data_IF_379388794002
#
_entry.id   IF_379388794002
#
_cell.length_a   1.000
_cell.length_b   1.000
_cell.length_c   1.000
_cell.angle_alpha   90.00
_cell.angle_beta   90.00
_cell.angle_gamma   90.00
#
_symmetry.space_group_name_H-M   'P 1'
#
loop_
_entity.id
_entity.type
_entity.pdbx_description
1 polymer ?
#
# COMPACT_ATOMS: atom_id res chain seq x y z
N UNK A 1 -23.72 -0.04 -30.91
CA UNK A 1 -24.23 -1.34 -30.15
C UNK A 1 -23.28 -1.89 -30.15
N UNK A 2 -22.66 -1.58 -28.75
CA UNK A 2 -21.82 -2.95 -28.10
C UNK A 2 -21.92 -2.38 -26.40
N UNK A 3 -22.79 -3.08 -25.69
CA UNK A 3 -23.30 -3.13 -23.98
C UNK A 3 -22.02 -4.40 -23.40
N UNK A 4 -21.25 -4.23 -23.04
CA UNK A 4 -20.49 -4.82 -21.92
C UNK A 4 -20.71 -4.93 -20.31
N UNK A 5 -21.57 -5.19 -20.44
CA UNK A 5 -22.32 -4.90 -18.31
C UNK A 5 -21.11 -6.27 -17.87
N UNK A 6 -20.26 -6.01 -17.85
CA UNK A 6 -19.07 -7.03 -16.65
C UNK A 6 -19.93 -6.98 -15.82
N UNK A 7 -20.45 -8.00 -15.11
CA UNK A 7 -20.89 -7.94 -14.04
C UNK A 7 -19.94 -8.62 -13.03
N UNK A 8 -19.00 -8.21 -12.27
CA UNK A 8 -17.99 -8.46 -11.24
C UNK A 8 -18.91 -9.29 -10.31
N UNK A 9 -19.14 -10.50 -10.07
CA UNK A 9 -19.50 -11.28 -8.97
C UNK A 9 -17.99 -11.76 -8.30
N UNK A 10 -17.43 -11.30 -7.80
CA UNK A 10 -16.47 -11.77 -6.97
C UNK A 10 -17.16 -12.63 -5.78
N UNK A 11 -17.42 -13.78 -5.33
CA UNK A 11 -17.79 -14.52 -4.19
C UNK A 11 -16.62 -14.83 -3.50
N UNK A 12 -16.61 -13.25 -2.11
CA UNK A 12 -15.45 -14.52 -1.80
C UNK A 12 -15.52 -15.33 -0.58
N UNK A 13 -15.43 -16.62 -1.02
CA UNK A 13 -15.43 -17.50 -0.09
C UNK A 13 -14.30 -17.18 1.14
N UNK A 14 -14.94 -16.56 1.82
CA UNK A 14 -14.00 -16.47 3.59
C UNK A 14 -14.52 -17.74 3.88
N UNK A 15 -14.30 -18.92 4.00
CA UNK A 15 -14.45 -20.08 4.44
C UNK A 15 -13.98 -19.77 5.99
N UNK A 16 -14.22 -19.12 6.72
CA UNK A 16 -14.15 -19.64 8.24
C UNK A 16 -14.19 -20.82 8.67
N UNK A 17 -12.98 -21.42 8.51
CA UNK A 17 -12.70 -23.08 8.74
C UNK A 17 -12.67 -22.73 10.49
N UNK A 18 -13.96 -23.09 11.08
CA UNK A 18 -14.28 -23.33 12.29
C UNK A 18 -13.47 -24.65 13.08
N UNK A 19 -12.24 -24.53 12.88
CA UNK A 19 -10.89 -25.41 13.65
C UNK A 19 -11.69 -25.92 15.13
N UNK A 20 -12.58 -26.63 14.64
CA UNK A 20 -12.83 -27.66 16.17
C UNK A 20 -11.40 -28.88 16.46
N UNK A 21 -10.57 -28.48 17.63
CA UNK A 21 -9.55 -29.40 17.84
C UNK A 21 -10.01 -29.28 19.37
N UNK A 22 -9.98 -30.44 20.39
CA UNK A 22 -10.39 -30.19 21.54
C UNK A 22 -9.02 -29.97 22.47
N UNK A 23 -9.29 -29.78 23.63
CA UNK A 23 -8.26 -29.68 24.86
C UNK A 23 -8.19 -28.82 25.50
N UNK A 24 -8.39 -27.69 26.34
CA UNK A 24 -7.97 -27.05 27.34
C UNK A 24 -6.90 -26.02 26.82
N UNK A 25 -7.38 -24.83 25.62
CA UNK A 25 -7.20 -23.77 26.02
C UNK A 25 -7.94 -23.16 26.89
N UNK A 26 -6.96 -22.18 27.74
CA UNK A 26 -7.84 -20.79 28.51
C UNK A 26 -8.04 -20.05 27.11
N UNK A 27 -9.47 -20.42 26.26
CA UNK A 27 -10.14 -20.10 25.18
C UNK A 27 -10.08 -18.68 24.67
N UNK A 28 -10.16 -17.97 25.85
CA UNK A 28 -10.25 -16.16 25.60
C UNK A 28 -9.01 -15.84 24.99
N UNK A 29 -7.64 -15.91 25.31
CA UNK A 29 -6.59 -16.03 25.56
C UNK A 29 -5.84 -16.08 23.86
N UNK A 30 -6.31 -17.74 23.82
CA UNK A 30 -5.50 -17.95 22.72
C UNK A 30 -6.59 -17.82 21.41
N UNK A 31 -7.87 -17.19 21.54
CA UNK A 31 -8.53 -16.47 20.46
C UNK A 31 -8.74 -14.84 20.15
N UNK A 32 -8.25 -14.70 21.18
CA UNK A 32 -7.68 -13.27 20.87
C UNK A 32 -5.98 -13.33 20.29
N UNK A 33 -5.50 -13.82 20.34
CA UNK A 33 -3.91 -14.15 19.94
C UNK A 33 -4.46 -14.62 18.37
N UNK A 34 -5.17 -15.68 18.05
CA UNK A 34 -5.58 -15.58 16.53
C UNK A 34 -6.60 -15.00 16.28
N UNK A 35 -6.91 -14.06 16.91
CA UNK A 35 -7.27 -12.84 16.05
C UNK A 35 -6.30 -11.51 15.60
N UNK A 36 -5.57 -11.47 16.63
CA UNK A 36 -3.71 -10.42 16.60
C UNK A 36 -2.96 -11.19 15.28
N UNK A 37 -3.36 -12.51 15.25
CA UNK A 37 -2.52 -13.22 14.24
C UNK A 37 -2.87 -12.82 12.72
N UNK A 38 -4.19 -12.68 12.52
CA UNK A 38 -5.08 -12.07 11.66
C UNK A 38 -3.94 -10.52 11.00
N UNK A 39 -3.86 -9.72 12.11
CA UNK A 39 -3.35 -8.88 11.89
C UNK A 39 -1.44 -8.97 11.49
N UNK A 40 -1.04 -9.92 11.91
CA UNK A 40 0.53 -9.98 11.72
C UNK A 40 0.91 -10.44 10.35
N UNK A 41 -0.32 -11.74 10.11
CA UNK A 41 -0.33 -11.77 8.80
C UNK A 41 -0.23 -10.96 7.29
N UNK A 42 -1.05 -9.66 7.60
CA UNK A 42 -0.46 -8.63 7.13
C UNK A 42 1.45 -8.16 6.74
N UNK A 43 2.16 -8.53 7.44
CA UNK A 43 3.42 -8.73 7.07
C UNK A 43 4.38 -9.20 6.66
N UNK A 44 3.63 -10.07 6.07
CA UNK A 44 3.82 -10.76 4.49
C UNK A 44 3.07 -10.97 3.37
N UNK A 45 1.84 -9.99 4.01
CA UNK A 45 0.91 -10.10 2.74
C UNK A 45 1.15 -8.21 1.84
N UNK A 46 1.03 -8.24 0.45
CA UNK A 46 0.84 -7.05 0.06
C UNK A 46 -0.41 -6.14 0.00
N UNK A 47 0.00 -5.09 -0.10
CA UNK A 47 -1.46 -3.81 -0.62
C UNK A 47 -1.79 -4.70 -1.69
N UNK A 48 -2.97 -4.45 -2.40
CA UNK A 48 -3.96 -5.35 -3.65
C UNK A 48 -3.11 -3.41 -4.16
N UNK A 49 -2.55 -4.03 -5.22
CA UNK A 49 -2.32 -2.75 -6.85
C UNK A 49 -3.15 -2.94 -7.63
N UNK A 50 -3.89 -2.02 -7.66
CA UNK A 50 -4.48 -1.45 -9.20
C UNK A 50 -3.85 -1.68 -10.42
N UNK A 51 -4.59 -2.58 -10.82
CA UNK A 51 -4.23 -3.21 -12.27
C UNK A 51 -4.02 -1.91 -13.69
N UNK A 52 -2.82 -1.04 -13.54
CA UNK A 52 -2.81 -0.46 -14.64
C UNK A 52 -2.78 -0.47 -16.08
N UNK A 53 -3.28 0.29 -17.25
CA UNK A 53 -3.17 -0.41 -18.46
C UNK A 53 -1.26 0.12 -18.64
N UNK A 54 -0.76 -1.23 -19.61
CA UNK A 54 0.28 -0.92 -19.76
C UNK A 54 0.70 0.54 -20.16
N UNK A 55 2.33 0.74 -21.01
CA UNK A 55 2.82 1.87 -21.11
C UNK A 55 2.08 2.48 -22.39
N UNK A 56 1.56 3.61 -22.64
CA UNK A 56 1.00 4.02 -23.91
C UNK A 56 1.87 4.67 -24.68
N UNK A 57 3.48 4.72 -24.68
CA UNK A 57 4.02 5.36 -25.10
C UNK A 57 4.61 5.40 -26.89
N UNK A 58 4.03 4.34 -27.29
CA UNK A 58 4.23 3.32 -28.60
C UNK A 58 2.99 3.75 -29.38
N UNK A 59 1.82 3.84 -28.91
CA UNK A 59 0.78 4.27 -29.67
C UNK A 59 0.82 5.81 -29.81
N UNK A 60 1.04 6.86 -28.57
CA UNK A 60 1.95 7.73 -28.67
C UNK A 60 2.62 8.50 -29.84
N UNK A 61 3.86 7.26 -29.82
CA UNK A 61 4.83 7.73 -30.84
C UNK A 61 4.56 7.65 -32.21
N UNK A 62 3.53 6.40 -32.56
CA UNK A 62 2.44 6.36 -33.43
C UNK A 62 1.53 7.51 -34.09
N UNK A 63 0.96 7.94 -32.89
CA UNK A 63 -0.08 9.37 -33.43
C UNK A 63 0.75 10.39 -33.81
N UNK A 64 1.89 10.28 -33.23
CA UNK A 64 3.11 11.58 -33.61
C UNK A 64 3.90 11.56 -34.57
N UNK A 65 3.95 10.42 -34.91
CA UNK A 65 4.53 9.99 -36.39
C UNK A 65 3.38 10.17 -37.31
N UNK A 66 2.11 10.11 -37.40
CA UNK A 66 0.49 10.46 -38.08
C UNK A 66 0.87 12.01 -37.90
N UNK A 67 1.16 12.24 -37.36
CA UNK A 67 0.82 13.72 -37.09
C UNK A 67 2.37 14.81 -38.05
N UNK A 68 2.90 14.28 -37.74
CA UNK A 68 4.22 14.87 -38.58
C UNK A 68 4.03 14.41 -39.99
N UNK A 69 3.35 13.20 -40.36
CA UNK A 69 3.59 12.38 -41.67
C UNK A 69 2.82 13.72 -42.65
N UNK A 70 1.78 14.29 -42.02
CA UNK A 70 0.50 14.89 -42.60
C UNK A 70 0.75 16.10 -42.54
N UNK A 71 1.86 16.82 -42.12
CA UNK A 71 2.13 18.11 -41.84
C UNK A 71 2.25 18.93 -43.22
N UNK A 72 2.70 20.27 -43.76
CA UNK A 72 3.26 20.82 -44.43
C UNK A 72 4.54 20.29 -45.06
N UNK A 73 4.79 20.55 -46.15
CA UNK A 73 6.31 19.82 -46.89
C UNK A 73 7.34 20.66 -46.24
N UNK A 74 7.02 22.18 -46.10
CA UNK A 74 8.00 23.26 -45.84
C UNK A 74 8.23 22.60 -43.93
N UNK A 75 6.98 22.65 -43.04
CA UNK A 75 6.93 22.27 -41.61
C UNK A 75 8.01 20.91 -41.61
N UNK A 76 7.83 20.12 -42.51
CA UNK A 76 8.24 18.56 -42.07
C UNK A 76 9.85 19.12 -42.54
N UNK A 77 10.42 19.74 -44.09
CA UNK A 77 11.40 20.79 -43.86
C UNK A 77 12.70 20.45 -42.50
N UNK A 78 11.73 21.41 -41.52
CA UNK A 78 12.56 22.02 -40.63
C UNK A 78 12.94 21.15 -39.28
N UNK A 79 12.34 20.08 -39.81
CA UNK A 79 13.19 18.65 -38.51
C UNK A 79 13.72 17.53 -39.41
N UNK A 80 13.66 17.91 -40.23
CA UNK A 80 14.72 16.67 -41.26
C UNK A 80 15.85 15.97 -40.23
N UNK A 81 16.04 15.30 -40.18
CA UNK A 81 17.56 14.33 -39.10
C UNK A 81 18.77 14.53 -39.84
N UNK A 82 19.61 15.07 -39.44
CA UNK A 82 21.02 15.31 -39.97
C UNK A 82 21.81 14.60 -39.59
N UNK A 83 22.05 13.04 -39.21
CA UNK A 83 22.61 12.34 -38.29
C UNK A 83 22.89 12.79 -37.05
N UNK A 84 21.16 13.25 -36.40
CA UNK A 84 21.70 13.95 -35.15
C UNK A 84 22.32 15.26 -34.75
N UNK A 85 22.90 15.55 -35.84
CA UNK A 85 22.89 17.37 -35.59
C UNK A 85 21.70 17.90 -36.02
N UNK A 86 20.74 18.03 -36.44
CA UNK A 86 19.50 18.60 -35.96
C UNK A 86 18.99 18.58 -34.57
N UNK A 87 19.49 19.47 -33.78
CA UNK A 87 18.98 19.68 -32.54
C UNK A 87 18.41 20.89 -32.32
N UNK A 88 17.62 21.28 -31.01
CA UNK A 88 16.93 22.77 -30.66
C UNK A 88 18.96 23.88 -30.33
N UNK A 89 19.66 22.87 -29.74
CA UNK A 89 20.20 23.55 -29.39
C UNK A 89 21.49 24.67 -29.91
N UNK A 90 21.36 23.31 -31.75
CA UNK A 90 21.94 24.16 -32.85
C UNK A 90 20.83 25.28 -33.50
N UNK A 91 19.69 24.78 -33.02
CA UNK A 91 18.68 25.30 -34.31
C UNK A 91 18.17 26.93 -33.04
N UNK A 92 18.15 26.79 -32.37
CA UNK A 92 17.48 27.81 -31.12
C UNK A 92 18.25 29.72 -31.97
N UNK A 93 18.76 29.44 -32.23
CA UNK A 93 19.81 30.83 -32.53
C UNK A 93 19.70 31.96 -31.44
N UNK A 94 18.58 33.24 -31.99
CA UNK A 94 18.94 34.32 -31.39
C UNK A 94 17.64 34.41 -30.84
N UNK A 95 16.75 33.11 -30.93
CA UNK A 95 15.50 33.25 -30.24
C UNK A 95 14.66 33.95 -29.14
N UNK A 96 14.53 35.27 -29.19
CA UNK A 96 13.88 36.09 -27.98
C UNK A 96 12.93 36.20 -27.20
N UNK A 97 11.63 35.50 -27.54
CA UNK A 97 10.68 35.70 -26.49
C UNK A 97 9.74 34.10 -26.28
N UNK A 98 9.75 34.19 -24.88
CA UNK A 98 8.69 33.41 -24.36
C UNK A 98 7.37 33.55 -24.82
N UNK A 99 6.38 32.62 -24.84
CA UNK A 99 6.27 31.41 -24.78
C UNK A 99 7.24 29.99 -25.75
N UNK A 100 7.06 30.79 -27.05
CA UNK A 100 7.59 29.99 -28.22
C UNK A 100 9.10 29.33 -28.01
N UNK A 101 10.16 30.00 -27.05
CA UNK A 101 11.50 29.46 -26.63
C UNK A 101 10.87 28.38 -25.54
N UNK A 102 10.49 28.56 -24.77
CA UNK A 102 10.61 27.32 -23.64
C UNK A 102 9.43 26.47 -24.63
N UNK A 103 8.74 26.47 -25.67
CA UNK A 103 8.01 25.26 -26.17
C UNK A 103 8.88 24.67 -27.41
N UNK A 104 9.42 25.22 -28.05
CA UNK A 104 10.27 24.84 -29.36
C UNK A 104 11.72 24.39 -28.45
N UNK A 105 12.26 24.84 -27.17
CA UNK A 105 13.15 23.96 -26.28
C UNK A 105 12.63 22.24 -25.67
N UNK A 106 11.53 22.27 -25.69
CA UNK A 106 10.97 20.86 -25.14
C UNK A 106 10.06 19.95 -26.06
N UNK A 107 9.98 20.52 -27.63
CA UNK A 107 9.44 19.43 -28.47
C UNK A 107 10.01 19.86 -29.73
N UNK A 108 10.86 20.69 -29.75
CA UNK A 108 11.91 20.19 -31.10
C UNK A 108 12.57 19.19 -31.71
N UNK A 109 13.25 18.75 -30.51
CA UNK A 109 13.99 17.46 -30.96
C UNK A 109 13.47 16.05 -30.97
N UNK A 110 12.07 16.42 -30.15
CA UNK A 110 10.72 15.40 -30.44
C UNK A 110 10.42 15.40 -31.69
N UNK A 111 10.02 16.65 -32.37
CA UNK A 111 9.73 16.81 -33.55
C UNK A 111 10.92 15.78 -34.87
N UNK A 112 11.96 16.00 -34.19
CA UNK A 112 13.45 15.66 -35.28
C UNK A 112 13.33 14.33 -34.88
N UNK A 113 13.11 13.77 -34.19
CA UNK A 113 12.98 12.24 -33.78
C UNK A 113 11.52 11.64 -34.61
N UNK A 114 10.41 12.42 -34.63
CA UNK A 114 8.77 12.04 -35.36
C UNK A 114 9.16 11.74 -36.99
N UNK A 115 9.70 12.92 -37.20
CA UNK A 115 10.57 12.99 -38.78
C UNK A 115 11.13 11.66 -38.88
N UNK A 116 12.15 11.58 -38.61
CA UNK A 116 13.00 10.28 -38.31
C UNK A 116 11.94 8.98 -38.85
N UNK A 117 11.58 8.52 -37.80
CA UNK A 117 10.47 7.77 -37.18
C UNK A 117 9.45 8.00 -38.94
N UNK A 118 9.19 8.97 -39.10
CA UNK A 118 8.27 9.35 -40.26
C UNK A 118 9.31 8.42 -42.01
N UNK A 119 10.42 8.97 -41.81
CA UNK A 119 11.60 8.30 -43.12
C UNK A 119 11.26 6.57 -42.86
N UNK A 120 11.97 5.98 -41.30
CA UNK A 120 11.80 5.05 -41.05
C UNK A 120 10.39 4.11 -41.56
N UNK A 121 9.43 4.47 -41.68
CA UNK A 121 7.96 3.83 -41.33
C UNK A 121 7.54 4.16 -43.02
N UNK A 122 8.58 4.85 -43.35
CA UNK A 122 8.19 4.81 -45.44
C UNK A 122 8.81 4.07 -45.70
N UNK A 123 10.33 3.04 -44.98
CA UNK A 123 10.53 1.69 -45.48
C UNK A 123 9.60 0.56 -45.00
N UNK A 124 8.25 0.30 -44.32
CA UNK A 124 7.93 -0.28 -43.41
C UNK A 124 6.50 -0.14 -44.53
N UNK A 125 6.60 -0.70 -45.94
CA UNK A 125 5.47 -0.84 -46.70
C UNK A 125 4.05 -1.54 -46.05
N UNK A 126 4.23 -2.01 -45.19
CA UNK A 126 3.08 -2.80 -44.24
C UNK A 126 2.04 -1.56 -43.40
N UNK A 127 3.03 -0.42 -42.76
CA UNK A 127 2.24 0.67 -42.30
C UNK A 127 1.67 1.42 -43.35
N UNK A 128 1.98 2.29 -44.11
CA UNK A 128 1.52 2.75 -45.00
C UNK A 128 0.11 2.26 -45.84
N UNK A 129 0.36 0.64 -45.80
CA UNK A 129 -0.86 0.60 -46.36
C UNK A 129 -2.07 0.13 -45.83
N UNK A 130 -1.57 0.29 -44.27
CA UNK A 130 -2.94 0.74 -43.25
C UNK A 130 -3.40 1.66 -42.96
N UNK A 131 -2.29 2.69 -43.12
CA UNK A 131 -2.58 4.22 -42.87
C UNK A 131 -2.03 5.39 -44.08
N UNK A 132 -3.24 5.17 -45.10
CA UNK A 132 -2.58 5.42 -46.62
C UNK A 132 -2.58 7.57 -45.94
N UNK A 133 -1.95 8.35 -46.42
CA UNK A 133 -1.67 9.56 -46.53
C UNK A 133 -3.06 9.79 -47.18
N UNK A 134 -3.69 11.06 -46.77
CA UNK A 134 -4.78 11.99 -47.95
C UNK A 134 -4.23 12.54 -49.22
N UNK A 135 -4.25 12.00 -50.20
CA UNK A 135 -3.92 12.27 -51.65
C UNK A 135 -3.83 13.46 -52.15
N UNK A 136 -4.92 14.51 -51.40
CA UNK A 136 -5.12 16.00 -51.49
C UNK A 136 -4.75 16.66 -50.33
N UNK A 137 -4.51 17.85 -50.67
CA UNK A 137 -3.46 19.04 -49.72
C UNK A 137 -5.22 19.42 -48.84
N UNK A 138 -5.46 19.23 -49.24
CA UNK A 138 -7.26 19.53 -48.29
C UNK A 138 -7.09 18.47 -47.60
N UNK A 139 -7.14 17.40 -47.74
CA UNK A 139 -7.65 16.30 -46.81
C UNK A 139 -6.75 16.43 -46.27
N UNK A 140 -4.87 16.37 -46.42
CA UNK A 140 -3.89 16.24 -45.55
C UNK A 140 -3.94 17.32 -44.27
N UNK A 141 -4.70 18.31 -44.68
CA UNK A 141 -4.55 19.45 -44.08
C UNK A 141 -5.83 19.06 -42.65
N UNK A 142 -7.08 18.70 -43.28
CA UNK A 142 -8.23 18.60 -42.39
C UNK A 142 -7.79 17.19 -41.53
N UNK A 143 -6.84 16.23 -42.03
CA UNK A 143 -6.58 15.50 -41.16
C UNK A 143 -5.22 15.68 -40.24
N UNK A 144 -4.64 16.43 -40.81
CA UNK A 144 -3.31 17.50 -39.57
C UNK A 144 -4.58 17.59 -38.57
N UNK A 145 -5.62 18.58 -38.68
CA UNK A 145 -5.81 19.17 -37.91
C UNK A 145 -6.53 18.38 -36.91
N UNK A 146 -7.18 17.16 -37.26
CA UNK A 146 -8.08 16.52 -36.58
C UNK A 146 -6.97 15.52 -35.56
N UNK A 147 -5.92 14.91 -36.14
CA UNK A 147 -4.88 14.56 -35.76
C UNK A 147 -3.92 15.03 -34.52
N UNK A 148 -3.79 16.27 -34.64
CA UNK A 148 -2.84 17.80 -33.84
C UNK A 148 -4.14 17.28 -32.82
N UNK A 149 -4.89 17.12 -32.92
CA UNK A 149 -6.48 17.87 -31.53
C UNK A 149 -6.48 16.73 -31.12
N UNK A 150 -6.35 15.19 -31.69
CA UNK A 150 -6.46 14.21 -30.69
C UNK A 150 -5.11 13.89 -29.71
N UNK A 151 -3.63 14.32 -30.76
CA UNK A 151 -2.74 13.99 -29.82
C UNK A 151 -2.47 14.84 -28.93
N UNK A 152 -3.44 16.31 -28.83
CA UNK A 152 -2.92 17.27 -27.72
C UNK A 152 -4.22 16.56 -26.86
N UNK A 153 -4.87 16.28 -26.89
CA UNK A 153 -5.89 15.37 -26.03
C UNK A 153 -5.18 14.18 -25.53
N UNK A 154 -4.68 13.26 -26.03
CA UNK A 154 -3.93 12.29 -25.63
C UNK A 154 -2.86 12.92 -24.76
N UNK A 155 -2.12 13.70 -25.47
CA UNK A 155 -1.08 13.89 -23.99
C UNK A 155 -1.76 14.94 -22.73
N UNK A 156 -3.09 15.08 -22.79
CA UNK A 156 -3.71 15.59 -21.11
C UNK A 156 -3.82 14.29 -20.55
N UNK A 157 -4.40 13.47 -21.41
CA UNK A 157 -5.16 12.55 -20.82
C UNK A 157 -3.70 11.40 -20.21
N UNK A 158 -2.51 11.59 -21.28
CA UNK A 158 -1.54 10.85 -20.51
C UNK A 158 -1.05 11.15 -18.94
N UNK A 159 -1.06 12.74 -19.13
CA UNK A 159 0.21 13.31 -18.00
C UNK A 159 -0.98 13.06 -16.43
N UNK A 160 -2.39 13.24 -16.90
CA UNK A 160 -3.58 12.96 -15.65
C UNK A 160 -3.15 11.12 -15.27
N UNK A 161 -3.27 10.39 -16.02
CA UNK A 161 -3.02 8.95 -16.02
C UNK A 161 -1.45 8.61 -15.40
N UNK A 162 -0.64 9.58 -15.84
CA UNK A 162 0.89 9.02 -14.95
C UNK A 162 0.69 10.18 -14.09
N UNK A 163 0.22 11.04 -13.69
CA UNK A 163 -0.35 11.40 -12.12
C UNK A 163 -0.73 10.49 -11.32
N UNK A 164 -1.74 10.38 -11.59
CA UNK A 164 -2.53 8.99 -10.80
C UNK A 164 -1.80 7.67 -10.55
N UNK A 165 -1.37 6.91 -11.61
CA UNK A 165 -0.59 6.33 -10.94
C UNK A 165 0.78 6.73 -10.55
N UNK A 166 1.37 7.58 -10.47
CA UNK A 166 2.31 7.75 -9.59
C UNK A 166 1.54 8.15 -7.81
N UNK A 167 0.35 8.36 -7.92
CA UNK A 167 -0.37 8.45 -6.45
C UNK A 167 -0.55 7.30 -5.85
N UNK A 168 -1.09 6.50 -6.97
CA UNK A 168 -1.09 4.73 -6.74
C UNK A 168 -0.32 4.40 -5.96
N UNK A 169 0.96 4.23 -6.75
CA UNK A 169 2.13 3.47 -6.23
C UNK A 169 2.56 4.33 -4.90
N UNK A 170 2.59 5.85 -4.48
CA UNK A 170 2.79 6.48 -3.14
C UNK A 170 1.33 5.99 -2.20
N UNK A 171 0.51 5.56 -2.68
CA UNK A 171 -0.76 5.12 -1.62
C UNK A 171 -0.11 3.40 -0.88
N UNK A 172 0.19 2.70 -2.01
CA UNK A 172 0.79 1.64 -1.97
C UNK A 172 2.05 1.07 -0.67
N UNK A 173 3.23 2.08 -1.00
CA UNK A 173 4.46 2.31 -0.54
C UNK A 173 3.49 2.50 1.13
N UNK A 174 2.50 3.89 1.71
CA UNK A 174 2.23 3.90 2.72
C UNK A 174 1.36 3.33 3.06
N UNK A 175 0.65 2.57 2.73
CA UNK A 175 -0.38 1.51 3.55
C UNK A 175 0.84 0.30 3.70
N UNK A 176 2.05 -0.12 3.27
CA UNK A 176 2.96 -0.93 3.95
C UNK A 176 3.85 -0.40 5.12
N UNK A 177 4.20 0.52 5.02
CA UNK A 177 4.39 1.87 6.25
C UNK A 177 3.82 1.76 7.30
N UNK A 178 2.36 1.67 7.19
CA UNK A 178 1.47 2.05 8.54
C UNK A 178 1.20 0.90 8.88
N UNK A 179 1.29 -0.28 8.14
CA UNK A 179 0.72 -1.97 8.15
C UNK A 179 2.53 -2.28 8.90
N UNK A 180 3.18 -1.82 9.52
CA UNK A 180 4.52 -2.27 9.66
C UNK A 180 4.77 -1.13 11.24
N UNK A 181 3.87 0.05 10.86
CA UNK A 181 4.12 1.15 12.27
C UNK A 181 3.07 0.36 13.23
N UNK A 182 1.67 -0.19 12.39
CA UNK A 182 1.01 -1.08 13.34
C UNK A 182 1.25 -1.93 14.15
N UNK A 183 2.33 -2.99 13.28
CA UNK A 183 2.78 -4.40 13.81
C UNK A 183 3.67 -4.46 15.14
N UNK A 184 4.60 -3.55 14.70
CA UNK A 184 5.95 -2.78 15.44
C UNK A 184 6.15 -1.77 16.40
N UNK A 185 5.00 -0.49 15.87
CA UNK A 185 5.33 0.41 16.40
C UNK A 185 6.25 1.47 15.82
N UNK A 186 6.70 0.97 14.87
CA UNK A 186 7.36 1.71 13.96
C UNK A 186 7.73 1.00 12.31
N UNK A 187 8.13 1.97 11.52
CA UNK A 187 7.58 1.39 9.46
C UNK A 187 8.45 0.75 9.34
N UNK A 188 9.79 0.35 10.38
CA UNK A 188 10.73 -0.87 9.97
C UNK A 188 10.46 -1.89 10.70
N UNK A 189 10.60 -2.88 10.19
CA UNK A 189 10.18 -3.94 10.78
C UNK A 189 11.56 -4.41 11.67
N UNK A 190 11.45 -5.06 13.28
CA UNK A 190 12.67 -5.23 13.94
C UNK A 190 12.40 -6.69 14.48
N UNK A 191 13.73 -7.63 14.63
CA UNK A 191 13.64 -8.71 14.93
C UNK A 191 13.42 -8.74 16.76
N UNK A 192 13.80 -6.99 17.12
CA UNK A 192 13.36 -7.40 18.93
C UNK A 192 12.66 -6.29 19.22
N UNK A 193 11.78 -6.35 19.85
CA UNK A 193 11.20 -5.42 20.43
C UNK A 193 11.78 -3.97 20.81
N UNK A 194 11.14 -3.28 20.13
CA UNK A 194 11.91 -1.63 20.53
C UNK A 194 11.19 -1.02 21.96
N UNK A 195 11.90 -0.90 22.83
CA UNK A 195 11.65 0.26 23.81
C UNK A 195 10.51 1.35 23.47
N UNK A 196 9.41 1.57 24.40
CA UNK A 196 8.01 2.76 23.84
C UNK A 196 8.03 2.11 22.99
N UNK A 197 8.04 2.08 21.68
CA UNK A 197 7.70 1.61 20.30
C UNK A 197 6.76 0.21 20.04
N UNK A 198 7.40 -0.96 20.21
CA UNK A 198 6.79 -2.50 20.44
C UNK A 198 6.02 -2.51 21.58
N UNK A 199 6.65 -1.94 22.86
CA UNK A 199 6.29 -2.51 24.07
C UNK A 199 6.77 -0.99 24.49
N UNK A 200 5.55 -0.76 25.86
CA UNK A 200 6.20 0.71 26.63
C UNK A 200 7.16 0.49 27.94
N UNK A 201 7.90 -1.13 28.02
CA UNK A 201 8.89 -1.49 29.14
C UNK A 201 8.37 -3.28 28.27
N UNK A 202 10.02 -3.80 28.71
CA UNK A 202 10.70 -4.68 28.02
C UNK A 202 10.81 -5.83 29.55
N UNK A 203 11.17 -5.40 30.35
CA UNK A 203 11.74 -6.11 31.82
C UNK A 203 10.45 -6.09 32.95
N UNK A 204 9.10 -5.51 32.59
CA UNK A 204 8.16 -5.54 33.73
C UNK A 204 6.70 -5.90 33.15
N UNK A 205 6.29 -6.28 33.46
CA UNK A 205 4.64 -6.80 33.27
C UNK A 205 3.53 -5.14 33.04
N UNK A 206 3.86 -4.91 34.11
CA UNK A 206 2.98 -3.51 34.16
C UNK A 206 3.96 -2.13 33.35
N UNK A 207 4.86 -2.34 33.11
CA UNK A 207 5.07 -1.04 32.18
C UNK A 207 5.07 -1.31 31.10
N UNK A 208 5.18 -3.02 30.51
CA UNK A 208 4.91 -3.26 28.93
C UNK A 208 3.39 -3.35 29.02
N UNK A 209 2.58 -3.95 29.44
CA UNK A 209 0.93 -4.18 29.59
C UNK A 209 0.25 -3.50 29.86
N UNK A 210 -0.13 -3.29 31.33
CA UNK A 210 -1.15 -2.85 32.42
C UNK A 210 -1.50 -1.50 31.57
N UNK A 211 -1.66 -0.62 32.26
CA UNK A 211 -2.03 0.62 31.69
C UNK A 211 -1.65 1.11 30.24
N UNK A 212 -0.63 0.35 29.74
CA UNK A 212 0.02 0.80 28.23
C UNK A 212 0.45 -0.16 26.97
N UNK A 213 -0.98 -0.55 26.45
CA UNK A 213 -1.52 -1.64 25.79
C UNK A 213 -1.57 -0.98 24.21
N UNK A 214 -1.13 -1.31 23.35
CA UNK A 214 -1.91 -0.90 22.20
C UNK A 214 -0.59 -0.10 21.38
N UNK A 215 1.03 -0.51 22.03
CA UNK A 215 2.00 0.09 21.25
C UNK A 215 2.16 -0.13 20.00
N UNK A 216 1.69 -1.67 19.89
CA UNK A 216 1.66 -2.39 18.57
C UNK A 216 1.33 -4.05 19.13
N UNK A 217 0.33 -4.40 17.63
CA UNK A 217 0.27 -5.35 17.58
C UNK A 217 1.08 -6.65 18.03
N UNK A 218 2.43 -6.82 17.72
CA UNK A 218 3.32 -7.78 18.53
C UNK A 218 3.80 -7.52 19.81
N UNK A 219 3.57 -6.50 20.49
CA UNK A 219 3.23 -5.75 22.01
C UNK A 219 2.10 -6.25 22.47
N UNK A 220 1.25 -6.16 22.23
CA UNK A 220 -0.30 -6.45 23.01
C UNK A 220 -0.17 -8.32 22.53
N UNK A 221 0.26 -8.78 21.35
CA UNK A 221 0.45 -10.59 21.42
C UNK A 221 1.17 -11.01 22.76
N UNK A 222 2.01 -10.29 23.02
CA UNK A 222 3.28 -10.50 24.39
C UNK A 222 2.79 -10.17 25.43
N UNK A 223 1.99 -9.40 25.59
CA UNK A 223 0.75 -9.04 26.94
C UNK A 223 0.01 -10.18 27.33
N UNK A 224 -0.67 -11.02 26.15
CA UNK A 224 -1.64 -11.36 26.51
C UNK A 224 -1.69 -12.92 26.49
N UNK A 225 -0.31 -12.88 25.74
CA UNK A 225 0.01 -14.66 26.31
C UNK A 225 1.38 -14.64 26.85
N UNK A 226 2.07 -13.70 27.79
CA UNK A 226 3.24 -13.17 28.59
C UNK A 226 3.06 -13.60 30.16
N UNK A 227 3.47 -13.78 31.00
CA UNK A 227 3.15 -14.23 32.44
C UNK A 227 4.29 -13.10 32.85
N UNK A 228 3.84 -12.36 34.23
CA UNK A 228 4.91 -11.92 35.16
C UNK A 228 6.18 -12.60 35.32
N UNK A 229 6.25 -14.11 36.06
CA UNK A 229 6.79 -14.59 36.72
C UNK A 229 6.90 -15.73 36.24
N UNK A 230 5.71 -16.34 35.91
CA UNK A 230 5.48 -17.70 35.63
C UNK A 230 6.95 -18.26 34.88
N UNK A 231 7.36 -19.76 34.77
CA UNK A 231 8.31 -20.62 33.91
C UNK A 231 7.66 -21.45 33.07
N UNK A 232 5.93 -21.30 33.31
CA UNK A 232 5.40 -22.01 32.21
C UNK A 232 4.16 -21.30 31.51
N UNK A 233 4.49 -20.07 30.97
CA UNK A 233 3.53 -19.47 30.63
C UNK A 233 2.36 -20.44 29.30
N UNK A 234 0.82 -20.12 29.85
CA UNK A 234 0.14 -21.29 28.71
C UNK A 234 -0.81 -20.57 28.23
N UNK A 235 -1.15 -19.30 28.53
CA UNK A 235 -2.50 -18.44 28.49
C UNK A 235 -2.90 -18.39 26.93
N UNK A 236 -2.17 -18.31 25.98
CA UNK A 236 -2.43 -18.25 24.69
C UNK A 236 -2.28 -19.62 24.03
N UNK A 237 -1.57 -20.65 24.73
CA UNK A 237 -1.47 -22.14 24.32
C UNK A 237 -0.97 -22.82 25.00
N UNK A 238 -1.33 -24.50 25.35
CA UNK A 238 -1.17 -24.86 25.85
C UNK A 238 0.31 -25.78 25.96
N UNK A 239 1.02 -25.21 25.28
CA UNK A 239 2.31 -25.65 25.62
C UNK A 239 3.20 -24.07 26.13
N UNK A 240 3.77 -24.30 26.60
CA UNK A 240 5.02 -22.96 27.61
C UNK A 240 5.85 -22.22 26.58
N UNK A 241 5.35 -21.03 26.15
CA UNK A 241 5.74 -20.10 25.21
C UNK A 241 7.02 -19.56 25.94
N UNK A 242 7.25 -19.67 27.58
CA UNK A 242 8.58 -19.04 27.82
C UNK A 242 9.04 -17.56 27.53
N UNK A 243 7.59 -17.12 27.45
CA UNK A 243 7.11 -15.81 27.52
C UNK A 243 6.77 -14.97 29.05
N UNK A 244 8.13 -14.71 30.01
CA UNK A 244 8.21 -14.54 31.18
C UNK A 244 9.08 -12.92 31.25
N UNK A 245 8.33 -11.99 31.90
CA UNK A 245 8.43 -11.02 31.57
C UNK A 245 9.75 -10.39 32.50
N UNK A 246 9.62 -10.99 34.05
CA UNK A 246 10.56 -10.85 34.54
C UNK A 246 12.26 -11.69 33.99
N UNK A 247 12.46 -11.89 33.05
CA UNK A 247 13.69 -12.10 32.22
C UNK A 247 13.59 -11.36 31.09
N UNK A 248 13.03 -10.11 30.91
CA UNK A 248 13.03 -9.42 29.88
C UNK A 248 12.50 -9.88 28.64
N UNK A 249 11.74 -9.63 27.74
CA UNK A 249 11.02 -9.54 26.27
C UNK A 249 12.36 -9.33 25.06
N UNK A 250 12.41 -10.38 24.75
CA UNK A 250 13.62 -10.10 23.54
C UNK A 250 13.26 -10.25 22.42
N UNK A 251 14.19 -10.80 21.11
CA UNK A 251 13.74 -11.20 19.96
C UNK A 251 13.41 -12.87 20.05
N UNK A 252 13.41 -13.29 20.99
CA UNK A 252 13.51 -14.80 21.03
C UNK A 252 11.50 -14.82 21.31
N UNK A 253 11.16 -13.85 22.34
CA UNK A 253 9.68 -14.23 22.73
C UNK A 253 8.65 -13.42 21.55
N UNK A 254 9.66 -12.27 20.56
CA UNK A 254 8.94 -11.99 19.63
C UNK A 254 8.46 -13.07 18.96
N UNK A 255 9.88 -13.87 18.24
CA UNK A 255 9.91 -15.06 17.96
C UNK A 255 9.01 -16.49 18.12
N UNK A 256 8.53 -16.26 19.27
CA UNK A 256 7.28 -17.35 19.56
C UNK A 256 6.38 -16.99 19.36
N UNK A 257 5.67 -15.98 19.37
CA UNK A 257 4.78 -15.05 18.54
C UNK A 257 4.21 -15.13 17.29
N UNK A 258 5.76 -14.81 16.37
CA UNK A 258 5.77 -14.90 15.47
C UNK A 258 5.42 -16.55 14.41
N UNK A 259 5.67 -17.47 15.37
CA UNK A 259 5.90 -18.95 14.96
C UNK A 259 4.44 -19.40 15.25
N UNK A 260 3.57 -18.53 16.20
CA UNK A 260 2.36 -19.14 16.80
C UNK A 260 1.37 -18.45 15.29
N UNK A 261 1.64 -17.49 14.64
CA UNK A 261 0.95 -17.10 13.37
C UNK A 261 1.10 -17.58 12.08
N UNK A 262 0.39 -18.54 11.73
CA UNK A 262 0.53 -19.05 10.42
C UNK A 262 0.64 -17.69 9.60
N UNK A 263 1.54 -17.81 8.61
CA UNK A 263 1.18 -16.74 7.48
C UNK A 263 0.97 -17.53 6.40
N UNK A 264 0.23 -16.46 5.16
CA UNK A 264 0.65 -17.29 3.83
C UNK A 264 0.96 -16.51 2.73
N UNK A 265 2.03 -16.89 2.32
CA UNK A 265 3.27 -16.23 1.22
C UNK A 265 2.21 -15.99 0.54
N UNK A 266 2.06 -14.65 -0.50
CA UNK A 266 1.35 -14.41 -1.84
C UNK A 266 0.16 -13.83 -0.74
N UNK A 267 -0.23 -13.37 -0.01
CA UNK A 267 -1.72 -12.91 0.55
C UNK A 267 -1.19 -11.17 0.35
N UNK A 268 -2.83 -10.86 -0.65
CA UNK A 268 -2.98 -9.25 -0.78
C UNK A 268 -4.21 -8.63 0.32
N UNK A 269 -3.58 -7.58 0.75
CA UNK A 269 -5.20 -6.86 1.12
C UNK A 269 -5.65 -5.41 0.79
N UNK A 270 -6.98 -5.38 0.97
CA UNK A 270 -7.64 -4.22 0.37
C UNK A 270 -7.87 -3.44 1.34
N UNK A 271 -8.51 -2.05 0.91
CA UNK A 271 -9.26 -1.06 2.14
C UNK A 271 -10.16 -1.71 2.64
N UNK A 272 -11.20 -2.62 2.04
CA UNK A 272 -12.52 -3.54 2.84
C UNK A 272 -11.69 -4.49 4.12
N UNK A 273 -10.56 -5.42 3.65
CA UNK A 273 -10.60 -6.64 4.71
C UNK A 273 -9.64 -5.56 5.62
N UNK A 274 -8.64 -4.49 5.56
CA UNK A 274 -8.43 -3.65 7.06
C UNK A 274 -9.37 -3.23 7.54
N UNK A 275 -10.43 -2.96 6.64
CA UNK A 275 -12.17 -2.30 7.48
C UNK A 275 -12.71 -3.41 8.47
N UNK A 276 -12.52 -4.67 7.85
CA UNK A 276 -12.64 -6.21 8.45
C UNK A 276 -12.06 -6.52 9.51
N UNK A 277 -10.67 -6.57 9.48
CA UNK A 277 -9.79 -6.53 10.78
C UNK A 277 -10.12 -5.98 11.86
N UNK A 278 -10.06 -4.35 11.44
CA UNK A 278 -10.43 -3.53 12.32
C UNK A 278 -11.96 -3.81 13.09
N UNK A 279 -12.86 -3.97 12.55
CA UNK A 279 -14.03 -3.78 13.25
C UNK A 279 -13.74 -5.54 14.01
N UNK A 280 -13.19 -6.45 13.76
CA UNK A 280 -13.25 -7.53 14.53
C UNK A 280 -12.63 -7.77 15.92
N UNK A 281 -11.49 -6.68 15.61
CA UNK A 281 -10.84 -6.19 16.80
C UNK A 281 -11.76 -5.92 18.19
N UNK A 282 -12.30 -4.14 17.22
CA UNK A 282 -13.18 -3.85 17.87
C UNK A 282 -14.24 -4.15 18.88
N UNK A 283 -15.23 -5.36 18.28
CA UNK A 283 -15.98 -6.38 18.66
C UNK A 283 -15.06 -7.24 19.90
N UNK A 284 -14.00 -7.32 19.37
CA UNK A 284 -13.38 -8.37 20.72
C UNK A 284 -12.84 -7.51 21.82
N UNK A 285 -12.57 -6.32 22.08
CA UNK A 285 -12.28 -5.42 22.93
C UNK A 285 -13.57 -5.32 24.11
N UNK A 286 -12.85 -5.51 25.33
CA UNK A 286 -13.58 -6.14 26.31
C UNK A 286 -14.08 -4.85 27.54
N UNK A 287 -14.68 -4.65 27.86
CA UNK A 287 -15.03 -3.21 28.92
C UNK A 287 -15.42 -3.80 30.13
N UNK A 288 -15.27 -3.59 30.76
CA UNK A 288 -15.08 -4.00 32.55
C UNK A 288 -14.61 -2.35 33.40
N UNK A 289 -15.51 -2.55 34.48
CA UNK A 289 -15.78 -1.58 35.48
C UNK A 289 -14.29 -2.12 36.98
N UNK A 290 -13.27 -1.01 37.15
CA UNK A 290 -12.56 -1.75 37.93
C UNK A 290 -12.77 -0.94 39.39
N UNK A 291 -12.39 -1.80 40.84
CA UNK A 291 -12.85 -1.58 41.56
C UNK A 291 -12.94 -0.21 42.17
N UNK A 292 -12.46 0.79 41.42
CA UNK A 292 -12.54 1.65 41.97
C UNK A 292 -13.62 2.91 41.11
N UNK A 293 -14.37 2.08 40.32
CA UNK A 293 -15.51 2.28 39.22
C UNK A 293 -14.73 3.06 37.90
N UNK A 294 -13.61 3.32 37.14
CA UNK A 294 -13.08 3.48 36.47
C UNK A 294 -13.67 2.64 35.26
N UNK A 295 -14.10 2.61 34.13
CA UNK A 295 -13.83 2.51 32.94
C UNK A 295 -12.81 1.78 32.29
N UNK A 296 -12.55 0.40 32.13
CA UNK A 296 -11.39 0.26 31.17
C UNK A 296 -11.82 -0.35 30.22
N UNK A 297 -11.14 -0.58 28.95
CA UNK A 297 -11.35 -1.60 27.56
C UNK A 297 -9.43 -1.91 27.89
N UNK A 298 -10.18 -2.86 27.44
CA UNK A 298 -8.61 -4.24 27.27
C UNK A 298 -9.11 -5.57 25.94
N UNK A 299 -7.93 -6.21 25.81
CA UNK A 299 -7.92 -7.28 24.81
C UNK A 299 -7.45 -8.15 25.72
N UNK A 300 -7.30 -9.81 26.09
CA UNK A 300 -6.85 -10.73 26.89
C UNK A 300 -7.76 -10.92 27.97
N UNK A 301 -7.05 -11.47 28.95
CA UNK A 301 -7.61 -11.51 30.87
C UNK A 301 -7.26 -10.95 31.44
N UNK A 302 -8.51 -10.32 32.13
CA UNK A 302 -8.98 -9.17 33.24
C UNK A 302 -9.21 -9.74 34.39
N UNK A 303 -8.65 -9.60 35.43
CA UNK A 303 -10.08 -9.53 37.23
C UNK A 303 -10.27 -8.21 36.91
N UNK A 304 -11.45 -8.25 37.41
CA UNK A 304 -11.84 -7.00 37.79
C UNK A 304 -10.94 -5.67 37.17
N UNK A 305 -10.74 -5.43 36.18
CA UNK A 305 -10.27 -4.58 34.98
C UNK A 305 -8.59 -4.44 35.43
N UNK A 306 -7.64 -5.53 36.33
CA UNK A 306 -6.83 -5.25 36.25
C UNK A 306 -5.80 -6.09 35.48
N UNK A 307 -4.80 -5.71 35.01
CA UNK A 307 -3.39 -6.93 34.07
C UNK A 307 -2.51 -6.62 35.09
N UNK A 308 -2.60 -7.93 35.79
CA UNK A 308 -1.67 -8.18 36.98
C UNK A 308 -0.23 -8.89 36.29
N UNK A 309 -0.52 -9.53 35.35
CA UNK A 309 0.87 -10.37 34.71
C UNK A 309 0.67 -12.01 35.15
N UNK A 310 -0.42 -12.09 36.26
CA UNK A 310 -0.07 -13.93 36.65
C UNK A 310 -1.05 -14.24 35.89
N UNK A 311 -1.33 -15.63 36.35
CA UNK A 311 -2.78 -16.71 35.45
C UNK A 311 -3.92 -16.31 35.48
N UNK A 312 -4.74 -15.63 34.35
CA UNK A 312 -5.68 -15.67 34.04
C UNK A 312 -5.52 -13.44 34.16
N UNK A 313 -4.25 -12.86 34.72
CA UNK A 313 -4.77 -11.75 34.37
C UNK A 313 -3.13 -11.01 33.10
N UNK A 314 -3.23 -12.03 31.96
CA UNK A 314 -2.74 -11.28 31.17
C UNK A 314 -3.88 -10.79 30.15
N UNK A 315 -3.48 -9.22 29.67
CA UNK A 315 -4.70 -8.30 29.23
C UNK A 315 -3.69 -7.37 28.91
N UNK A 316 -3.80 -6.63 28.00
CA UNK A 316 -2.78 -5.34 27.07
C UNK A 316 -4.46 -4.13 27.37
N UNK A 317 -4.16 -2.63 28.33
CA UNK A 317 -5.84 -1.93 28.78
C UNK A 317 -5.14 -0.69 27.72
N UNK A 318 -6.30 -0.65 26.97
CA UNK A 318 -5.88 0.57 26.14
C UNK A 318 -6.15 1.91 26.43
N UNK A 319 -5.72 2.46 28.04
CA UNK A 319 -6.30 3.34 28.73
C UNK A 319 -6.33 5.04 28.06
N UNK A 320 -5.21 4.99 27.25
CA UNK A 320 -4.65 6.04 26.62
C UNK A 320 -5.19 6.24 24.84
N UNK A 321 -6.14 5.36 24.76
CA UNK A 321 -6.79 5.17 22.97
C UNK A 321 -8.01 5.71 23.01
N UNK A 322 -8.40 5.73 24.53
CA UNK A 322 -9.83 6.19 23.80
C UNK A 322 -10.00 7.81 25.47
N UNK A 323 -8.85 8.24 25.53
CA UNK A 323 -8.81 9.48 26.49
C UNK A 323 -9.39 10.63 24.99
N UNK A 324 -10.42 11.78 25.06
CA UNK A 324 -10.11 12.50 24.27
C UNK A 324 -9.44 13.58 23.88
N UNK A 325 -8.64 13.49 22.89
CA UNK A 325 -7.89 14.97 22.52
C UNK A 325 -6.53 13.82 21.66
N UNK A 326 -6.25 13.11 22.07
CA UNK A 326 -5.01 12.36 21.63
C UNK A 326 -5.07 11.51 20.19
N UNK A 327 -4.84 11.51 19.24
CA UNK A 327 -4.49 11.07 18.22
C UNK A 327 -3.10 10.09 18.46
N UNK A 328 -3.62 9.04 18.80
CA UNK A 328 -2.04 7.89 19.06
C UNK A 328 -2.31 7.01 17.65
N UNK A 329 -0.81 6.49 17.15
CA UNK A 329 -0.58 5.86 16.17
C UNK A 329 -0.99 4.43 16.70
N UNK A 330 -1.66 4.26 17.30
CA UNK A 330 -2.10 3.28 18.15
C UNK A 330 -3.20 2.22 17.71
N UNK A 331 -3.51 0.68 18.20
CA UNK A 331 -4.95 0.45 18.11
C UNK A 331 -5.94 1.32 18.24
N UNK A 332 -5.71 2.31 19.40
CA UNK A 332 -6.63 3.60 20.16
C UNK A 332 -7.25 4.14 18.70
N UNK A 333 -6.34 4.65 17.46
CA UNK A 333 -7.21 5.06 16.71
C UNK A 333 -8.35 4.76 16.19
N UNK A 334 -9.23 3.46 16.49
CA UNK A 334 -9.97 2.57 16.11
C UNK A 334 -11.51 3.00 16.28
N UNK A 335 -11.40 4.17 16.38
CA UNK A 335 -13.18 5.01 16.24
C UNK A 335 -12.97 5.53 15.29
#
# INVERSE_FOLDING_TARGET
MLHTKAAFTAALLLTAQALRVEAAFQADAAADLQLLCSFIALESAEPHKVTLPGELEQEIQEVRTMNMSTAGPEWQAIFEPKDGQNTWEKAKGDTKSEPYRSHWGNTYDKWVADRAQVQVMKGYKKWIEKNPSPSTESGRQAAHELINASLTKIQELKLEYDNEKRAAESSTLLAKKKILEMLYGQDTPSPTPVDTKTLKGTRDYAAGCASNGGASVYGDALCICGESASDTPTECDASNLDIKWSRGITATQLSVIKNKCTTKAGATYTAQSLLTVRATLAARLTHTATAASALVTYLGKSTAGTCGGANGETCAIYTNAFVQGEQTTSLGSIN
#
